data_IF_474223743433
#
_entry.id   IF_474223743433
#
_cell.length_a   1.000
_cell.length_b   1.000
_cell.length_c   1.000
_cell.angle_alpha   90.00
_cell.angle_beta   90.00
_cell.angle_gamma   90.00
#
_symmetry.space_group_name_H-M   'P 1'
#
loop_
_entity.id
_entity.type
_entity.pdbx_description
1 polymer ?
#
# COMPACT_ATOMS: atom_id res chain seq x y z
N UNK A 1 -37.27 -13.53 -28.94
CA UNK A 1 -36.73 -12.56 -28.98
C UNK A 1 -37.18 -11.85 -27.22
N UNK A 2 -35.68 -11.33 -27.34
CA UNK A 2 -34.56 -11.30 -27.23
C UNK A 2 -33.64 -11.38 -26.01
N UNK A 3 -32.34 -12.47 -25.93
CA UNK A 3 -31.70 -12.30 -24.76
C UNK A 3 -31.08 -10.66 -25.03
N UNK A 4 -30.11 -10.36 -24.08
CA UNK A 4 -29.26 -9.19 -24.39
C UNK A 4 -29.92 -8.17 -23.27
N UNK A 5 -29.26 -7.66 -22.30
CA UNK A 5 -27.98 -7.40 -21.48
C UNK A 5 -27.92 -6.83 -20.33
N UNK A 6 -28.10 -7.72 -19.20
CA UNK A 6 -27.30 -7.26 -17.95
C UNK A 6 -25.82 -7.43 -18.15
N UNK A 7 -25.71 -5.76 -18.31
CA UNK A 7 -24.52 -5.52 -18.30
C UNK A 7 -24.57 -3.89 -17.31
N UNK A 8 -25.08 -3.71 -16.07
CA UNK A 8 -24.07 -2.78 -15.13
C UNK A 8 -23.29 -2.53 -15.41
N UNK A 9 -21.82 -1.83 -16.36
CA UNK A 9 -20.79 -1.56 -16.60
C UNK A 9 -20.28 -1.62 -15.32
N UNK A 10 -19.30 -2.33 -14.68
CA UNK A 10 -18.00 -2.65 -14.16
C UNK A 10 -16.96 -1.47 -14.10
N UNK A 11 -17.41 -0.32 -14.65
CA UNK A 11 -17.37 1.13 -15.21
C UNK A 11 -16.86 1.49 -13.81
N UNK A 12 -17.72 1.77 -12.96
CA UNK A 12 -17.34 2.26 -11.47
C UNK A 12 -16.58 1.55 -10.69
N UNK A 13 -16.29 0.37 -11.10
CA UNK A 13 -15.48 -0.63 -10.07
C UNK A 13 -14.05 -0.64 -10.49
N UNK A 14 -13.83 -0.26 -12.33
CA UNK A 14 -12.93 -0.59 -12.65
C UNK A 14 -11.72 1.03 -12.41
N UNK A 15 -12.49 2.00 -11.84
CA UNK A 15 -11.23 3.01 -11.41
C UNK A 15 -11.03 3.36 -9.98
N UNK A 16 -11.55 2.51 -9.65
CA UNK A 16 -10.62 2.30 -8.08
C UNK A 16 -9.73 1.03 -8.02
N UNK A 17 -10.07 -0.19 -9.11
CA UNK A 17 -8.55 -1.56 -9.07
C UNK A 17 -7.81 -1.37 -9.29
N UNK A 18 -7.45 0.00 -9.90
CA UNK A 18 -5.95 0.51 -10.24
C UNK A 18 -5.45 1.50 -9.05
N UNK A 19 -5.91 1.66 -7.78
CA UNK A 19 -5.04 2.20 -7.19
C UNK A 19 -4.20 1.05 -6.46
N UNK A 20 -3.00 0.61 -7.13
CA UNK A 20 -2.03 -0.05 -6.65
C UNK A 20 -2.30 -0.27 -5.06
N UNK A 21 -2.56 -1.65 -4.68
CA UNK A 21 -3.59 -2.31 -3.36
C UNK A 21 -2.10 -1.19 -2.34
N UNK A 22 -2.46 -0.26 -1.32
CA UNK A 22 -1.66 0.67 -0.76
C UNK A 22 -0.68 -0.71 0.19
N UNK A 23 -0.80 -2.02 -0.12
CA UNK A 23 -0.54 -2.66 1.58
C UNK A 23 0.15 -3.90 0.53
N UNK A 24 0.91 -4.08 -0.43
CA UNK A 24 2.28 -5.22 -0.81
C UNK A 24 3.05 -4.65 0.52
N UNK A 25 3.30 -3.34 0.34
CA UNK A 25 4.32 -3.27 1.87
C UNK A 25 3.87 -4.56 2.64
N UNK A 26 4.73 -5.10 3.52
CA UNK A 26 4.88 -5.87 4.62
C UNK A 26 5.68 -5.52 5.73
N UNK A 27 6.90 -4.39 5.49
CA UNK A 27 7.48 -3.80 6.59
C UNK A 27 7.39 -2.17 6.00
N UNK A 28 7.52 -1.70 7.05
CA UNK A 28 7.37 0.23 6.73
C UNK A 28 7.80 0.51 8.31
N UNK A 29 9.08 1.06 8.21
CA UNK A 29 10.17 1.73 8.98
C UNK A 29 9.98 3.28 8.93
N UNK A 30 9.35 4.32 9.91
CA UNK A 30 9.56 5.57 9.58
C UNK A 30 9.89 6.27 11.03
N UNK A 31 11.11 6.97 10.21
CA UNK A 31 11.73 8.06 11.92
C UNK A 31 11.75 7.12 12.25
N UNK A 32 12.68 6.24 12.35
CA UNK A 32 13.28 5.30 13.19
C UNK A 32 14.07 5.81 13.68
N UNK A 33 14.42 5.48 15.38
CA UNK A 33 15.47 6.15 16.03
C UNK A 33 15.84 5.18 17.33
N UNK A 34 16.57 4.58 17.39
CA UNK A 34 17.42 3.27 18.26
C UNK A 34 18.74 3.69 19.12
N UNK A 35 18.73 4.16 20.44
CA UNK A 35 19.85 4.14 20.67
C UNK A 35 20.33 2.94 22.15
N UNK A 36 21.53 2.83 22.14
CA UNK A 36 21.96 2.38 23.46
C UNK A 36 23.02 2.81 24.17
N UNK A 37 22.64 3.11 25.32
CA UNK A 37 23.38 4.20 25.85
C UNK A 37 23.82 5.29 25.79
N UNK A 38 24.58 6.19 25.18
CA UNK A 38 24.69 6.95 24.73
C UNK A 38 25.33 6.74 23.47
N UNK A 39 24.75 6.09 22.81
CA UNK A 39 25.37 5.68 21.20
C UNK A 39 23.75 5.49 20.32
N UNK A 40 24.27 6.29 19.31
CA UNK A 40 22.85 6.11 18.64
C UNK A 40 23.14 4.91 17.24
N UNK A 41 22.11 4.30 17.34
CA UNK A 41 22.61 2.82 16.54
C UNK A 41 21.96 2.58 15.43
N UNK A 42 20.56 3.61 15.11
CA UNK A 42 19.63 4.06 14.28
C UNK A 42 19.18 5.40 14.50
N UNK A 43 19.46 5.97 13.71
CA UNK A 43 19.28 7.27 13.20
C UNK A 43 18.72 8.16 12.19
N UNK A 44 17.19 8.38 12.33
CA UNK A 44 16.02 8.75 11.26
C UNK A 44 15.86 7.77 10.54
N UNK A 45 16.06 6.67 10.27
CA UNK A 45 15.76 5.95 9.35
C UNK A 45 14.46 5.58 8.86
N UNK A 46 14.51 5.47 7.07
CA UNK A 46 13.37 4.91 6.77
C UNK A 46 13.54 3.75 5.18
N UNK A 47 12.48 2.86 6.13
CA UNK A 47 12.49 1.59 5.18
C UNK A 47 11.58 1.02 4.57
N UNK A 48 11.15 0.65 3.42
CA UNK A 48 9.98 0.42 2.95
C UNK A 48 10.05 -1.27 2.45
N UNK A 49 9.44 -2.16 2.81
CA UNK A 49 9.98 -3.80 2.16
C UNK A 49 8.43 -3.99 1.32
N UNK A 50 8.19 -3.89 0.33
CA UNK A 50 7.57 -4.85 -0.47
C UNK A 50 7.71 -6.28 -1.23
#
# INVERSE_FOLDING_TARGET
>A
MKRDSFSTPDALNRLTANMLKPNDTFVRIENVVKKFGDSTAVDNVNLTIA
#
